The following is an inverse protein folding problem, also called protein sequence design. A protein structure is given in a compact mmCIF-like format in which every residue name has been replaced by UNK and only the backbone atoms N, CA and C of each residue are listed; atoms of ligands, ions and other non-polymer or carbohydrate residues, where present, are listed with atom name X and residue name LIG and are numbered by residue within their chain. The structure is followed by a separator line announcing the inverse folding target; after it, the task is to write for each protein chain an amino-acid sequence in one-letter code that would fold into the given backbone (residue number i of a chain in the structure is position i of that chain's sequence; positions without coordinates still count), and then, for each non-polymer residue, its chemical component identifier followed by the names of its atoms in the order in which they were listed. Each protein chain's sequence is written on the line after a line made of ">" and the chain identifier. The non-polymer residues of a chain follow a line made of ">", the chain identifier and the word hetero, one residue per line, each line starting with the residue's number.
data_IF_382166217687
#
_entry.id   IF_382166217687
#
_cell.length_a   1.000
_cell.length_b   1.000
_cell.length_c   1.000
_cell.angle_alpha   90.00
_cell.angle_beta   90.00
_cell.angle_gamma   90.00
#
_symmetry.space_group_name_H-M   'P 1'
#
loop_
_entity.id
_entity.type
_entity.pdbx_description
1 polymer ?
#
# COMPACT_ATOMS: atom_id res chain seq x y z
N UNK A 1 -4.54 -16.16 -14.28
CA UNK A 1 -5.34 -14.44 -14.41
C UNK A 1 -4.33 -14.05 -14.41
N UNK A 2 -3.40 -13.77 -13.95
CA UNK A 2 -1.95 -12.48 -13.90
C UNK A 2 -1.91 -12.59 -15.50
N UNK A 3 -1.32 -13.17 -16.33
CA UNK A 3 -1.20 -13.03 -17.67
C UNK A 3 -2.05 -12.14 -18.52
N UNK A 4 -3.77 -12.65 -18.18
CA UNK A 4 -4.81 -12.12 -19.21
C UNK A 4 -4.69 -10.43 -18.26
N UNK A 5 -4.56 -10.51 -17.09
CA UNK A 5 -4.50 -8.86 -16.47
C UNK A 5 -3.50 -8.28 -17.21
N UNK A 6 -2.19 -8.63 -17.50
CA UNK A 6 -1.25 -8.27 -18.11
C UNK A 6 -1.39 -7.82 -19.44
N UNK A 7 -2.09 -8.74 -20.03
CA UNK A 7 -2.80 -8.14 -21.78
C UNK A 7 -3.48 -6.87 -22.36
N UNK A 8 -4.53 -7.33 -20.56
CA UNK A 8 -5.17 -6.22 -20.70
C UNK A 8 -4.79 -5.07 -20.32
N UNK A 9 -3.72 -4.57 -19.58
CA UNK A 9 -3.09 -3.68 -18.95
C UNK A 9 -2.06 -3.07 -20.20
N UNK A 10 -1.56 -3.58 -20.98
CA UNK A 10 -0.78 -3.42 -22.21
C UNK A 10 -1.75 -2.85 -23.17
N UNK A 11 -3.25 -3.35 -23.42
CA UNK A 11 -3.59 -3.18 -24.29
C UNK A 11 -4.53 -1.70 -24.05
N UNK A 12 -4.01 -1.44 -22.78
CA UNK A 12 -4.51 -0.53 -22.62
C UNK A 12 -3.56 1.32 -21.75
N UNK A 13 -2.48 0.54 -22.81
CA UNK A 13 -0.96 1.68 -22.73
C UNK A 13 -0.10 1.96 -21.19
N UNK A 14 -1.06 1.08 -20.23
CA UNK A 14 -0.12 0.46 -18.99
C UNK A 14 1.07 0.00 -18.76
N UNK A 15 2.20 0.36 -18.25
CA UNK A 15 3.56 0.13 -18.50
C UNK A 15 4.43 -0.67 -17.59
N UNK A 16 3.77 -0.24 -16.36
CA UNK A 16 3.70 -0.89 -15.07
C UNK A 16 2.92 -1.10 -14.01
N UNK A 17 2.55 -1.94 -13.10
CA UNK A 17 1.95 -2.03 -12.40
C UNK A 17 2.41 -2.63 -11.01
N UNK A 18 1.70 -2.02 -9.86
CA UNK A 18 1.93 -2.09 -8.56
C UNK A 18 0.69 -2.98 -7.87
N UNK A 19 1.43 -4.23 -7.07
CA UNK A 19 0.53 -4.94 -7.42
C UNK A 19 0.69 -5.53 -5.92
N UNK A 20 -0.52 -5.51 -4.96
CA UNK A 20 -0.63 -6.10 -3.64
C UNK A 20 -1.50 -7.29 -3.72
N UNK A 21 -1.00 -8.73 -3.54
CA UNK A 21 -2.02 -9.70 -3.63
C UNK A 21 -1.08 -10.96 -3.20
N UNK A 22 -1.59 -12.14 -3.02
CA UNK A 22 -1.21 -13.16 -1.82
C UNK A 22 -0.01 -14.10 -2.29
N UNK A 23 -0.10 -13.66 -3.75
CA UNK A 23 0.94 -15.14 -4.95
C UNK A 23 1.86 -14.21 -5.38
N UNK A 24 2.77 -13.62 -4.72
CA UNK A 24 3.79 -12.43 -5.52
C UNK A 24 4.61 -13.48 -6.22
N UNK A 25 4.97 -14.92 -6.01
CA UNK A 25 5.65 -15.60 -6.80
C UNK A 25 5.14 -15.50 -8.43
N UNK A 26 3.83 -16.67 -7.94
CA UNK A 26 3.12 -16.35 -9.40
C UNK A 26 2.64 -15.05 -10.45
N UNK A 27 3.04 -13.72 -9.73
CA UNK A 27 2.75 -12.68 -10.06
C UNK A 27 4.05 -11.96 -11.15
N UNK A 28 4.77 -12.25 -10.51
CA UNK A 28 6.24 -12.21 -10.82
C UNK A 28 6.39 -13.01 -11.69
N UNK A 29 6.66 -14.47 -12.07
CA UNK A 29 6.51 -15.46 -12.81
C UNK A 29 5.97 -14.80 -14.24
N UNK A 30 4.66 -14.64 -14.25
CA UNK A 30 3.91 -13.91 -15.18
C UNK A 30 3.90 -12.45 -15.90
N UNK A 31 4.53 -11.71 -14.81
CA UNK A 31 5.05 -10.45 -15.26
C UNK A 31 6.48 -10.48 -16.24
N UNK A 32 7.57 -11.16 -15.69
CA UNK A 32 8.33 -11.80 -16.18
C UNK A 32 9.00 -12.10 -17.56
N UNK A 33 7.66 -12.98 -17.76
CA UNK A 33 7.07 -13.77 -18.89
C UNK A 33 6.46 -13.05 -19.46
N UNK A 34 5.61 -11.94 -19.75
CA UNK A 34 5.53 -10.90 -20.36
C UNK A 34 6.00 -9.88 -20.89
N UNK A 35 6.86 -9.40 -19.63
CA UNK A 35 8.16 -8.55 -19.80
C UNK A 35 6.90 -7.22 -19.07
N UNK A 36 6.42 -7.31 -18.30
CA UNK A 36 6.07 -6.14 -17.67
C UNK A 36 6.05 -5.98 -16.58
N UNK A 37 7.00 -4.51 -16.26
CA UNK A 37 7.23 -4.42 -15.16
C UNK A 37 6.36 -4.05 -13.59
N UNK A 38 6.83 -5.04 -12.55
CA UNK A 38 5.57 -4.99 -11.39
C UNK A 38 6.92 -4.40 -10.23
N UNK A 39 5.82 -3.85 -9.32
CA UNK A 39 6.08 -3.83 -7.96
C UNK A 39 5.60 -4.41 -7.11
N UNK A 40 6.11 -5.31 -6.74
CA UNK A 40 5.09 -6.17 -5.73
C UNK A 40 4.91 -5.82 -4.28
N UNK A 41 3.96 -5.48 -3.41
CA UNK A 41 3.95 -5.51 -2.27
C UNK A 41 3.53 -6.75 -1.46
N UNK A 42 3.66 -6.89 -0.34
CA UNK A 42 3.03 -7.81 1.08
C UNK A 42 1.87 -7.48 1.21
N UNK A 43 0.49 -7.87 1.29
CA UNK A 43 -0.56 -7.65 1.88
C UNK A 43 -0.69 -8.67 3.52
N UNK A 44 0.31 -8.47 4.46
CA UNK A 44 0.67 -9.10 5.61
C UNK A 44 -0.60 -8.60 6.05
N UNK A 45 -1.22 -9.74 7.08
CA UNK A 45 -2.04 -9.75 8.17
C UNK A 45 -2.38 -10.64 8.85
N UNK A 46 -3.17 -10.55 10.18
CA UNK A 46 -3.01 -11.50 11.31
C UNK A 46 -3.68 -12.99 10.61
N UNK A 47 -4.05 -12.89 9.42
CA UNK A 47 -4.51 -14.18 8.93
C UNK A 47 -4.13 -15.10 7.94
N UNK A 48 -3.30 -14.43 7.04
CA UNK A 48 -2.56 -14.68 5.29
C UNK A 48 -1.00 -15.61 5.76
N UNK A 49 -0.36 -14.53 6.10
CA UNK A 49 0.88 -14.21 5.94
C UNK A 49 2.04 -14.34 7.52
N UNK A 50 2.86 -14.03 7.63
CA UNK A 50 4.09 -13.97 8.39
C UNK A 50 4.51 -12.82 8.57
N UNK A 51 5.46 -11.85 9.12
CA UNK A 51 6.69 -11.29 8.77
C UNK A 51 7.95 -11.82 8.59
N UNK A 52 8.18 -13.38 8.58
CA UNK A 52 9.11 -13.95 8.46
C UNK A 52 9.17 -14.41 7.05
N UNK A 53 7.66 -14.69 6.77
CA UNK A 53 7.70 -15.01 5.08
C UNK A 53 7.57 -13.71 3.98
N UNK A 54 7.14 -12.73 4.59
CA UNK A 54 7.10 -11.06 3.96
C UNK A 54 8.62 -10.62 3.74
N UNK A 55 9.46 -11.23 4.99
CA UNK A 55 11.09 -10.72 4.82
C UNK A 55 11.77 -11.77 3.66
N UNK A 56 11.02 -13.20 3.64
CA UNK A 56 12.20 -13.90 2.66
C UNK A 56 11.51 -13.60 1.31
N UNK A 57 10.33 -13.36 1.09
CA UNK A 57 9.88 -12.38 -0.52
C UNK A 57 10.74 -11.30 -0.88
N UNK A 58 10.56 -10.19 0.22
CA UNK A 58 11.87 -9.15 0.06
C UNK A 58 12.84 -9.42 -0.53
N UNK A 59 13.51 -10.66 0.26
CA UNK A 59 15.03 -10.32 -0.01
C UNK A 59 14.97 -11.61 -1.42
N UNK A 60 13.79 -12.60 -1.61
CA UNK A 60 13.91 -12.42 -3.35
C UNK A 60 13.68 -12.28 -4.36
N UNK A 61 12.91 -11.21 -3.97
CA UNK A 61 12.49 -10.12 -5.47
C UNK A 61 12.86 -9.17 -5.45
N UNK A 62 12.84 -8.25 -4.12
CA UNK A 62 13.63 -6.58 -4.30
C UNK A 62 15.08 -6.31 -5.15
N UNK A 63 14.71 -5.79 -5.73
CA UNK A 63 16.26 -5.37 -6.88
C UNK A 63 17.08 -6.66 -7.44
N UNK A 64 16.51 -7.58 -7.43
CA UNK A 64 16.96 -8.67 -7.95
C UNK A 64 16.84 -9.06 -9.81
N UNK A 65 15.73 -7.77 -9.84
CA UNK A 65 15.44 -7.84 -11.69
C UNK A 65 15.25 -6.59 -12.23
N UNK A 66 15.55 -6.28 -13.20
CA UNK A 66 15.36 -4.57 -13.86
C UNK A 66 13.66 -4.59 -13.97
N UNK A 67 13.00 -5.82 -13.93
CA UNK A 67 11.29 -5.74 -14.26
C UNK A 67 10.20 -5.68 -12.62
N UNK A 68 11.09 -6.68 -12.01
CA UNK A 68 10.74 -7.12 -10.45
C UNK A 68 11.10 -6.51 -9.53
N UNK A 69 9.83 -5.73 -8.76
CA UNK A 69 11.08 -4.66 -7.19
C UNK A 69 9.78 -5.57 -6.32
N UNK A 70 10.12 -4.99 -4.88
CA UNK A 70 9.33 -6.04 -3.57
C UNK A 70 9.29 -4.49 -2.39
N UNK A 71 8.03 -4.29 -2.60
CA UNK A 71 8.37 -3.02 -1.24
C UNK A 71 7.50 -3.91 0.13
N UNK A 72 7.76 -3.63 0.78
CA UNK A 72 7.20 -3.84 2.30
C UNK A 72 5.93 -3.61 2.68
N UNK A 73 4.79 -3.75 2.94
CA UNK A 73 3.58 -3.60 3.09
C UNK A 73 2.55 -4.55 3.98
N UNK A 74 1.52 -3.88 4.44
CA UNK A 74 0.38 -4.76 5.00
C UNK A 74 -0.83 -4.36 4.44
N UNK A 75 -2.05 -5.51 5.05
CA UNK A 75 -3.11 -5.14 4.21
C UNK A 75 -4.28 -3.57 4.68
N UNK A 76 -4.49 -3.62 5.63
CA UNK A 76 -4.58 -2.55 6.50
C UNK A 76 -4.61 -2.74 7.78
N UNK A 77 -5.11 -1.62 8.39
CA UNK A 77 -4.53 -1.59 10.10
C UNK A 77 -5.58 -2.05 10.82
N UNK A 78 -6.99 -2.30 10.43
CA UNK A 78 -7.59 -3.22 11.22
C UNK A 78 -7.45 -4.33 10.89
N UNK A 79 -7.07 -5.21 9.66
CA UNK A 79 -6.37 -6.44 9.66
C UNK A 79 -5.23 -7.15 10.38
N UNK A 80 -4.52 -6.24 11.28
CA UNK A 80 -2.96 -6.63 11.88
C UNK A 80 -3.11 -5.90 13.31
N UNK A 81 -2.62 -6.85 13.58
CA UNK A 81 -2.37 -6.76 15.50
C UNK A 81 -1.52 -5.44 15.33
N UNK A 82 -1.25 -4.60 16.97
CA UNK A 82 -0.42 -3.55 16.66
C UNK A 82 1.00 -4.80 17.11
N UNK A 83 1.32 -5.28 17.42
CA UNK A 83 2.35 -6.23 17.35
C UNK A 83 2.82 -6.61 15.65
N UNK A 84 1.74 -6.45 15.30
CA UNK A 84 2.47 -6.94 13.64
C UNK A 84 2.67 -6.03 13.14
N UNK A 85 2.01 -4.83 13.24
CA UNK A 85 2.28 -3.56 12.89
C UNK A 85 3.65 -3.15 13.03
N UNK A 86 3.96 -3.18 14.85
CA UNK A 86 5.41 -3.05 15.33
C UNK A 86 6.66 -3.88 14.32
N UNK A 87 6.12 -5.03 14.38
CA UNK A 87 7.20 -5.60 13.51
C UNK A 87 6.97 -5.11 12.00
N UNK A 88 6.68 -4.69 11.53
CA UNK A 88 6.34 -4.53 9.93
C UNK A 88 7.63 -3.32 9.80
N UNK A 89 6.91 -2.12 10.94
CA UNK A 89 7.91 -0.83 11.51
C UNK A 89 9.38 -1.48 11.34
N UNK A 90 9.69 -2.39 11.98
CA UNK A 90 11.11 -2.64 12.38
C UNK A 90 11.67 -3.34 11.30
N UNK A 91 10.94 -3.88 10.30
CA UNK A 91 11.42 -4.45 8.87
C UNK A 91 12.20 -2.93 8.52
N UNK A 92 10.71 -1.99 8.03
CA UNK A 92 11.20 -0.84 8.00
C UNK A 92 12.12 -0.07 7.91
N UNK A 93 12.12 -0.45 9.52
CA UNK A 93 14.24 0.31 9.83
C UNK A 93 15.29 -0.63 9.24
N UNK A 94 14.91 -1.58 9.61
CA UNK A 94 16.30 -2.44 9.37
C UNK A 94 16.63 -2.35 7.82
N UNK A 95 15.61 -2.64 6.99
CA UNK A 95 15.95 -2.32 5.44
C UNK A 95 16.09 -0.85 4.91
N UNK A 96 15.56 -0.16 5.66
CA UNK A 96 15.20 1.47 4.89
C UNK A 96 14.75 2.10 3.88
N UNK A 97 13.88 0.80 4.13
CA UNK A 97 12.37 0.76 2.73
C UNK A 97 10.95 1.66 3.18
N UNK A 98 10.19 1.59 2.10
CA UNK A 98 9.03 2.61 2.60
C UNK A 98 8.35 1.46 2.94
N UNK A 99 6.71 1.51 3.19
CA UNK A 99 5.96 0.89 3.61
C UNK A 99 4.63 1.30 2.89
N UNK A 100 3.72 0.73 2.55
CA UNK A 100 2.70 0.52 1.66
C UNK A 100 1.14 -0.23 1.94
N UNK A 101 0.51 0.18 2.54
CA UNK A 101 -1.50 -0.24 3.42
C UNK A 101 -2.61 -0.08 2.18
N UNK A 102 -3.47 -0.17 2.81
CA UNK A 102 -5.27 0.33 2.64
C UNK A 102 -5.21 1.39 3.69
N UNK A 103 -5.18 2.74 3.34
CA UNK A 103 -5.30 3.72 4.75
C UNK A 103 -6.76 4.27 3.99
N UNK A 104 -7.28 4.22 5.50
CA UNK A 104 -8.63 5.20 5.27
C UNK A 104 -9.54 5.04 4.48
N UNK A 105 -9.75 3.93 4.20
CA UNK A 105 -10.48 3.43 2.83
C UNK A 105 -12.07 4.16 3.37
N UNK A 106 -12.37 3.44 4.47
CA UNK A 106 -14.03 3.60 4.94
C UNK A 106 -13.93 4.44 5.91
N UNK A 107 -14.97 5.38 6.05
CA UNK A 107 -15.61 5.79 7.47
C UNK A 107 -15.50 5.22 9.02
N UNK A 108 -15.82 3.30 8.26
CA UNK A 108 -16.43 2.76 9.97
C UNK A 108 -14.54 2.59 10.26
N UNK A 109 -13.47 2.42 9.22
CA UNK A 109 -12.27 1.97 9.47
C UNK A 109 -11.41 3.63 10.06
N UNK A 110 -11.84 4.36 10.01
CA UNK A 110 -11.37 5.38 10.58
C UNK A 110 -11.86 5.38 12.04
N UNK A 111 -13.38 5.67 12.06
CA UNK A 111 -14.22 5.60 13.75
C UNK A 111 -13.48 4.25 14.30
N UNK A 112 -13.11 3.23 13.96
CA UNK A 112 -12.75 2.17 14.95
C UNK A 112 -11.48 2.43 15.07
N UNK A 113 -10.39 2.85 14.66
CA UNK A 113 -9.47 2.84 14.73
C UNK A 113 -9.25 4.32 15.79
N UNK A 114 -9.90 5.42 15.62
CA UNK A 114 -10.22 6.34 16.80
C UNK A 114 -10.54 5.73 17.81
N UNK A 115 -11.74 5.09 18.12
CA UNK A 115 -12.29 4.32 18.99
C UNK A 115 -10.74 3.44 19.88
N UNK A 116 -10.13 2.42 19.06
CA UNK A 116 -8.92 1.77 19.71
C UNK A 116 -7.76 2.68 20.00
N UNK A 117 -7.26 3.52 19.21
CA UNK A 117 -5.88 4.09 19.51
C UNK A 117 -6.09 5.87 19.97
N UNK A 118 -7.41 6.34 19.66
CA UNK A 118 -7.64 7.68 20.07
C UNK A 118 -7.19 9.01 18.77
N UNK A 119 -6.58 8.19 17.57
CA UNK A 119 -5.96 8.70 16.39
C UNK A 119 -6.85 7.94 14.90
N UNK A 120 -6.38 8.75 14.11
CA UNK A 120 -6.69 8.09 12.66
C UNK A 120 -5.41 7.39 11.89
N UNK A 121 -6.09 6.28 11.38
CA UNK A 121 -4.90 5.55 10.69
C UNK A 121 -4.12 5.56 10.46
N UNK A 122 -3.64 7.37 9.52
CA UNK A 122 -2.51 7.58 9.20
C UNK A 122 -1.51 7.86 10.31
N UNK A 123 -2.64 8.53 11.39
CA UNK A 123 -1.70 9.53 12.71
C UNK A 123 -1.11 8.00 13.65
N UNK A 124 -2.24 7.14 13.91
CA UNK A 124 -1.50 5.55 14.58
C UNK A 124 -0.30 4.85 14.07
N UNK A 125 -0.40 4.81 12.86
CA UNK A 125 0.89 4.50 11.72
C UNK A 125 2.13 5.16 11.69
N UNK A 126 2.36 6.32 11.84
CA UNK A 126 2.51 7.17 11.84
C UNK A 126 3.93 7.65 13.56
N UNK A 127 2.54 7.25 14.29
CA UNK A 127 3.28 6.89 15.77
C UNK A 127 3.97 5.66 16.48
N UNK A 128 3.84 4.90 15.20
CA UNK A 128 4.64 3.44 14.98
C UNK A 128 5.93 3.74 14.46
N UNK A 129 6.11 5.04 13.55
CA UNK A 129 7.77 4.88 12.64
C UNK A 129 7.04 4.58 11.66
N UNK A 130 6.33 3.77 11.07
CA UNK A 130 5.92 3.13 10.40
C UNK A 130 6.26 4.03 8.71
N UNK A 131 6.56 5.14 8.66
CA UNK A 131 6.88 5.70 7.43
C UNK A 131 7.99 6.54 7.37
N UNK A 132 8.90 6.35 8.04
CA UNK A 132 9.72 6.95 8.62
C UNK A 132 11.10 6.93 6.95
N UNK A 133 10.43 5.65 6.48
CA UNK A 133 11.42 5.53 5.06
C UNK A 133 10.48 5.91 3.54
N UNK A 134 8.80 6.82 3.97
CA UNK A 134 8.46 7.19 2.94
C UNK A 134 7.64 5.57 2.77
N UNK A 135 6.69 6.24 2.05
CA UNK A 135 5.60 4.94 1.49
C UNK A 135 4.35 5.61 0.74
N UNK A 136 3.08 4.80 1.16
CA UNK A 136 2.06 5.46 0.79
C UNK A 136 0.99 4.56 0.83
N UNK A 137 -0.21 5.20 0.82
CA UNK A 137 -1.53 4.83 1.18
C UNK A 137 -2.72 4.32 -0.30
N UNK A 138 -3.42 3.14 0.20
CA UNK A 138 -4.06 2.69 -1.35
C UNK A 138 -5.86 3.91 -0.40
N UNK A 139 -6.50 4.03 -1.31
CA UNK A 139 -7.62 4.78 -1.35
C UNK A 139 -7.45 5.77 -0.58
N UNK A 140 -6.87 6.04 0.73
CA UNK A 140 -6.96 7.24 1.33
C UNK A 140 -8.29 8.16 0.98
N UNK A 141 -9.64 7.41 1.20
CA UNK A 141 -10.84 8.27 1.19
C UNK A 141 -11.11 9.05 2.58
N UNK A 142 -11.12 8.75 3.61
CA UNK A 142 -11.49 9.52 4.88
C UNK A 142 -10.44 10.04 5.47
N UNK A 143 -9.65 11.03 5.15
CA UNK A 143 -8.49 11.36 5.65
C UNK A 143 -8.63 12.97 6.31
N UNK A 144 -7.80 13.46 7.34
CA UNK A 144 -7.93 14.90 7.55
C UNK A 144 -7.02 15.88 7.27
N UNK A 145 -6.51 16.86 7.83
CA UNK A 145 -5.44 17.85 7.33
C UNK A 145 -4.21 17.15 8.32
N UNK A 146 -4.73 16.83 9.30
CA UNK A 146 -3.24 15.96 10.33
C UNK A 146 -2.88 14.90 9.30
N UNK A 147 -3.78 13.85 9.04
CA UNK A 147 -3.54 12.74 7.88
C UNK A 147 -2.68 13.61 6.69
N UNK A 148 -2.77 14.17 6.36
CA UNK A 148 -2.11 15.15 5.33
C UNK A 148 -1.15 15.78 5.61
N UNK A 149 -0.66 16.12 6.78
CA UNK A 149 0.60 16.93 7.26
C UNK A 149 1.44 15.22 7.09
N UNK A 150 0.88 14.41 7.56
CA UNK A 150 1.35 13.34 7.98
C UNK A 150 1.99 12.73 6.54
N UNK A 151 1.52 12.65 5.36
CA UNK A 151 1.51 12.13 3.94
C UNK A 151 2.71 13.17 3.72
N UNK A 152 2.89 14.38 3.74
CA UNK A 152 3.54 15.34 3.19
C UNK A 152 4.85 15.61 4.06
N UNK A 153 4.79 15.49 5.45
CA UNK A 153 6.11 15.19 6.31
C UNK A 153 7.20 13.98 5.81
N UNK A 154 6.24 12.51 5.46
CA UNK A 154 6.80 11.32 5.14
C UNK A 154 7.25 11.25 3.78
N UNK A 155 6.33 12.45 2.70
CA UNK A 155 6.67 11.96 1.47
C UNK A 155 6.15 10.85 0.51
N UNK A 156 4.63 10.45 1.42
CA UNK A 156 4.21 9.30 0.79
C UNK A 156 3.26 9.62 -0.59
N UNK A 157 3.34 8.77 -0.90
CA UNK A 157 2.11 9.05 -2.35
C UNK A 157 0.79 8.20 -2.10
N UNK A 158 -0.53 8.92 -2.43
CA UNK A 158 -1.75 8.72 -2.00
C UNK A 158 -1.70 7.92 -3.98
N UNK A 159 -2.11 6.30 -3.31
CA UNK A 159 -3.20 5.70 -4.88
C UNK A 159 -4.37 5.53 -5.16
N UNK A 160 -5.50 6.53 -5.32
CA UNK A 160 -6.75 6.41 -5.52
C UNK A 160 -7.08 5.40 -6.15
N UNK A 161 -8.46 4.53 -5.84
CA UNK A 161 -8.74 3.64 -6.85
C UNK A 161 -10.32 4.12 -7.28
N UNK A 162 -10.78 4.79 -8.00
CA UNK A 162 -11.96 6.14 -8.13
C UNK A 162 -12.63 4.51 -8.20
N UNK A 163 -12.87 3.42 -9.12
CA UNK A 163 -13.76 2.33 -9.39
C UNK A 163 -14.23 1.94 -8.08
N UNK A 164 -13.36 1.41 -7.85
CA UNK A 164 -13.32 0.63 -6.27
C UNK A 164 -13.97 1.48 -5.16
N UNK A 165 -13.57 2.38 -5.12
CA UNK A 165 -14.24 3.31 -4.20
C UNK A 165 -15.34 3.41 -3.78
N UNK A 166 -15.97 3.97 -5.58
CA UNK A 166 -17.31 4.42 -5.88
C UNK A 166 -18.31 3.07 -5.70
N UNK A 167 -17.80 2.11 -6.91
CA UNK A 167 -17.95 0.60 -6.58
C UNK A 167 -18.81 -0.03 -5.33
N UNK A 168 -17.83 0.27 -4.12
CA UNK A 168 -17.94 -0.73 -3.02
C UNK A 168 -18.51 0.79 -2.05
N UNK A 169 -18.61 2.21 -2.65
CA UNK A 169 -19.90 3.26 -1.86
C UNK A 169 -18.35 3.47 -0.45
N UNK A 170 -17.26 3.10 -0.70
CA UNK A 170 -16.39 3.77 0.07
C UNK A 170 -16.37 5.50 0.68
N UNK A 171 -16.46 6.42 -1.14
CA UNK A 171 -16.40 7.56 -0.59
C UNK A 171 -15.80 8.23 -1.92
N UNK A 172 -15.31 9.11 -2.24
CA UNK A 172 -14.56 9.95 -2.97
C UNK A 172 -13.40 10.35 -2.24
N UNK A 173 -11.96 10.02 -2.40
CA UNK A 173 -10.71 10.62 -2.05
C UNK A 173 -10.97 12.14 -2.21
N UNK A 174 -10.13 13.13 -1.35
CA UNK A 174 -10.34 14.25 -1.63
C UNK A 174 -8.88 14.79 -2.56
N UNK A 175 -9.14 14.50 -3.73
CA UNK A 175 -7.86 14.37 -4.52
C UNK A 175 -7.60 16.24 -4.67
N UNK A 176 -8.17 17.18 -4.65
CA UNK A 176 -7.94 18.66 -5.09
C UNK A 176 -7.13 19.25 -3.88
N UNK A 177 -7.01 18.49 -2.61
CA UNK A 177 -6.89 18.46 -1.22
C UNK A 177 -5.47 18.05 -1.67
N UNK A 178 -5.07 16.68 -1.71
CA UNK A 178 -3.88 16.38 -2.12
C UNK A 178 -2.60 17.08 -3.21
N UNK A 179 -3.46 17.30 -4.27
CA UNK A 179 -2.84 18.25 -5.17
C UNK A 179 -2.43 19.69 -4.25
N UNK A 180 -3.73 20.39 -3.73
CA UNK A 180 -2.98 21.50 -2.85
C UNK A 180 -2.36 21.93 -2.08
N UNK A 181 -2.11 20.04 -1.18
CA UNK A 181 -1.15 19.86 -0.34
C UNK A 181 0.71 19.20 -0.71
N UNK A 182 0.31 19.63 -2.33
CA UNK A 182 1.83 18.93 -2.88
C UNK A 182 1.93 17.19 -2.76
N UNK A 183 0.92 16.45 -2.36
CA UNK A 183 0.77 15.17 -2.03
C UNK A 183 1.33 14.73 -3.30
N UNK A 184 2.10 13.56 -3.69
CA UNK A 184 1.76 12.70 -5.22
C UNK A 184 0.44 12.07 -5.07
N UNK A 185 -0.70 12.08 -5.96
CA UNK A 185 -1.37 11.04 -6.52
C UNK A 185 -1.08 9.91 -7.49
N UNK A 186 -1.30 8.63 -7.46
CA UNK A 186 -1.73 7.78 -8.35
C UNK A 186 -2.84 7.41 -8.58
N UNK A 187 -3.00 6.77 -9.60
CA UNK A 187 -4.34 5.56 -10.04
C UNK A 187 -4.13 4.49 -10.31
N UNK A 188 -4.97 3.60 -8.79
CA UNK A 188 -5.04 2.01 -9.66
C UNK A 188 -6.38 1.87 -9.60
N UNK A 189 -6.50 0.23 -9.49
CA UNK A 189 -8.00 -0.17 -10.54
C UNK A 189 -8.40 -0.99 -8.80
N UNK A 190 -7.55 -0.97 -8.24
CA UNK A 190 -7.64 -2.49 -7.15
C UNK A 190 -8.27 -3.71 -7.23
#
# INVERSE_FOLDING_TARGET
>A
LTRLAVLEYMTSGVTSIFDMYLTPDTIAEACLDTGMRCVLVSGLNNFSSSPKQVEEEFLKWNKKNSLISYQLGFHAEYTCSKELLWKVSEMAHHYRTPVYAHISETEKEVEECKARYGMTPPMFLDSLGMFDFGGGGFHCVHVTEQDMDVFRRHRMYVITNPGSNTKLASGIAPIADYVRHKIPVAIGTD
#
